data_IF_983009084222
#
_entry.id   IF_983009084222
#
_cell.length_a   1.000
_cell.length_b   1.000
_cell.length_c   1.000
_cell.angle_alpha   90.00
_cell.angle_beta   90.00
_cell.angle_gamma   90.00
#
_symmetry.space_group_name_H-M   'P 1'
#
loop_
_entity.id
_entity.type
_entity.pdbx_description
1 polymer ?
#
# COMPACT_ATOMS: atom_id res chain seq x y z
N UNK A 1 -20.80 1.83 -7.49
CA UNK A 1 -21.19 1.39 -6.05
C UNK A 1 -21.17 -0.36 -6.08
N UNK A 2 -20.16 -0.74 -5.11
CA UNK A 2 -20.17 -1.93 -4.61
C UNK A 2 -21.58 -2.40 -4.18
N UNK A 3 -22.51 -3.41 -4.31
CA UNK A 3 -24.05 -3.88 -4.19
C UNK A 3 -24.12 -5.22 -3.62
N UNK A 4 -23.07 -6.18 -4.09
CA UNK A 4 -22.91 -7.73 -3.17
C UNK A 4 -21.32 -7.97 -3.11
N UNK A 5 -21.08 -8.36 -2.53
CA UNK A 5 -19.89 -9.12 -2.05
C UNK A 5 -19.95 -11.12 -1.73
N UNK A 6 -18.99 -11.31 -2.14
CA UNK A 6 -19.05 -12.86 -2.48
C UNK A 6 -17.53 -13.60 -2.03
N UNK A 7 -17.43 -15.01 -1.91
CA UNK A 7 -16.35 -15.60 -1.55
C UNK A 7 -15.21 -15.26 -2.71
N UNK A 8 -16.48 -14.81 -3.77
CA UNK A 8 -15.01 -15.31 -5.41
C UNK A 8 -15.17 -13.76 -6.05
N UNK A 9 -15.81 -12.96 -5.80
CA UNK A 9 -16.27 -11.86 -6.43
C UNK A 9 -16.92 -10.88 -5.60
N UNK A 10 -17.01 -9.48 -6.19
CA UNK A 10 -18.01 -8.06 -5.87
C UNK A 10 -18.80 -8.03 -7.49
N UNK A 11 -19.71 -7.47 -7.08
CA UNK A 11 -20.96 -6.90 -8.10
C UNK A 11 -20.96 -5.43 -8.16
N UNK A 12 -20.73 -4.28 -9.09
CA UNK A 12 -20.56 -2.92 -8.97
C UNK A 12 -21.45 -2.90 -10.07
N UNK A 13 -21.99 -1.68 -9.52
CA UNK A 13 -22.78 -0.89 -10.18
C UNK A 13 -22.17 0.61 -11.14
N UNK A 14 -22.07 0.66 -12.21
CA UNK A 14 -21.43 2.01 -13.00
C UNK A 14 -22.18 3.15 -12.62
N UNK A 15 -21.67 4.39 -12.97
CA UNK A 15 -22.06 5.12 -13.11
C UNK A 15 -23.56 5.22 -14.40
N UNK A 16 -23.24 4.41 -15.46
CA UNK A 16 -24.28 4.59 -15.75
C UNK A 16 -25.05 3.37 -16.11
N UNK A 17 -25.19 2.88 -14.27
CA UNK A 17 -26.15 2.03 -14.35
C UNK A 17 -25.81 0.64 -14.65
N UNK A 18 -24.71 0.00 -15.39
CA UNK A 18 -24.69 -0.71 -15.56
C UNK A 18 -23.77 -1.84 -14.11
N UNK A 19 -24.72 -3.02 -14.32
CA UNK A 19 -24.20 -4.27 -13.30
C UNK A 19 -23.01 -5.13 -13.84
N UNK A 20 -21.82 -5.23 -13.41
CA UNK A 20 -20.46 -5.53 -13.60
C UNK A 20 -20.25 -6.61 -12.37
N UNK A 21 -20.47 -7.76 -12.59
CA UNK A 21 -19.71 -9.40 -11.81
C UNK A 21 -18.55 -9.11 -12.00
N UNK A 22 -17.67 -8.85 -11.06
CA UNK A 22 -16.42 -8.98 -11.02
C UNK A 22 -15.38 -10.22 -10.27
N UNK A 23 -14.49 -10.88 -10.34
CA UNK A 23 -13.59 -11.92 -10.15
C UNK A 23 -12.62 -11.33 -9.09
N UNK A 24 -12.66 -11.53 -7.86
CA UNK A 24 -11.84 -11.17 -6.76
C UNK A 24 -11.04 -12.47 -5.89
N UNK A 25 -11.59 -13.52 -6.43
CA UNK A 25 -10.47 -15.04 -6.12
C UNK A 25 -8.55 -14.36 -6.27
N UNK A 26 -8.48 -15.09 -5.62
CA UNK A 26 -6.63 -14.77 -5.60
C UNK A 26 -6.06 -14.06 -4.11
N UNK A 27 -4.87 -13.77 -4.51
CA UNK A 27 -4.00 -12.97 -3.40
C UNK A 27 -3.97 -11.47 -3.77
N UNK A 28 -3.88 -10.58 -2.59
CA UNK A 28 -4.39 -9.34 -2.72
C UNK A 28 -3.25 -9.10 -1.22
N UNK A 29 -2.68 -7.44 -1.53
CA UNK A 29 -2.42 -6.51 -0.97
C UNK A 29 -3.29 -5.38 -0.08
N UNK A 30 -3.49 -5.78 1.07
CA UNK A 30 -4.42 -4.26 1.63
C UNK A 30 -3.69 -3.10 2.03
N UNK A 31 -3.87 -2.20 2.30
CA UNK A 31 -3.76 -1.25 2.90
C UNK A 31 -4.63 -0.50 3.71
N UNK A 32 -4.59 -0.23 5.03
CA UNK A 32 -5.59 -0.34 6.07
C UNK A 32 -4.84 0.25 7.29
N UNK A 33 -5.11 0.11 8.65
CA UNK A 33 -4.52 0.24 9.97
C UNK A 33 -3.48 -0.64 9.70
N UNK A 34 -2.99 -1.38 8.93
CA UNK A 34 -1.97 -2.29 8.71
C UNK A 34 -2.32 -2.55 7.63
N UNK A 35 -0.81 -2.83 6.53
CA UNK A 35 -0.22 -3.37 6.05
C UNK A 35 -0.10 -4.75 5.45
N UNK A 36 -1.76 -5.40 5.12
CA UNK A 36 -1.46 -7.35 5.01
C UNK A 36 -0.79 -7.69 4.03
N UNK A 37 0.33 -8.22 3.50
CA UNK A 37 0.45 -8.63 2.27
C UNK A 37 0.00 -10.16 1.90
N UNK A 38 -0.26 -10.56 0.86
CA UNK A 38 -0.35 -11.65 0.29
C UNK A 38 -1.69 -12.49 0.51
N UNK A 39 -2.54 -11.23 0.88
CA UNK A 39 -3.99 -11.53 1.92
C UNK A 39 -4.57 -12.45 0.71
N UNK A 40 -5.54 -14.00 0.75
CA UNK A 40 -6.78 -14.33 -0.01
C UNK A 40 -7.72 -13.67 0.74
N UNK A 41 -8.68 -13.44 -0.92
CA UNK A 41 -9.78 -12.61 -1.06
C UNK A 41 -10.89 -13.49 0.38
N UNK A 42 -11.52 -14.06 0.14
CA UNK A 42 -12.12 -15.02 1.04
C UNK A 42 -11.90 -14.17 2.95
N UNK A 43 -10.29 -14.16 3.17
CA UNK A 43 -10.26 -13.60 4.40
C UNK A 43 -10.13 -12.18 4.65
N UNK A 44 -10.78 -11.60 3.86
CA UNK A 44 -10.51 -9.84 3.67
C UNK A 44 -11.87 -9.38 2.83
N UNK A 45 -12.42 -10.21 2.00
CA UNK A 45 -13.66 -9.71 1.32
C UNK A 45 -14.65 -8.85 2.99
N UNK A 46 -14.13 -9.17 3.98
CA UNK A 46 -15.25 -8.43 4.78
C UNK A 46 -14.31 -6.70 5.15
N UNK A 47 -12.79 -6.25 4.66
CA UNK A 47 -12.84 -4.91 4.85
C UNK A 47 -13.72 -4.32 3.47
N UNK A 48 -13.97 -5.06 2.54
CA UNK A 48 -15.16 -4.27 1.47
C UNK A 48 -16.25 -4.08 2.09
N UNK A 49 -17.21 -3.12 1.86
CA UNK A 49 -18.87 -3.46 2.10
C UNK A 49 -19.31 -2.59 0.99
N UNK A 50 -20.71 -2.39 1.11
CA UNK A 50 -21.68 -2.33 0.04
C UNK A 50 -21.58 -0.51 0.09
N UNK A 51 -21.74 -0.11 -1.17
CA UNK A 51 -21.04 1.85 -1.05
C UNK A 51 -20.53 2.12 -2.19
N UNK A 52 -20.06 3.48 -2.30
CA UNK A 52 -19.12 3.96 -3.07
C UNK A 52 -17.33 3.16 -2.66
N UNK A 53 -17.38 2.88 -3.86
CA UNK A 53 -16.26 2.28 -4.30
C UNK A 53 -15.17 2.87 -5.64
N UNK A 54 -13.78 3.19 -5.85
CA UNK A 54 -13.20 3.21 -6.96
C UNK A 54 -12.61 1.76 -7.61
N UNK A 55 -12.57 1.18 -8.48
CA UNK A 55 -12.43 0.17 -8.67
C UNK A 55 -11.49 -0.44 -10.15
N UNK A 56 -10.35 -1.03 -10.10
CA UNK A 56 -9.94 -0.91 -11.70
C UNK A 56 -9.91 -2.38 -12.37
N UNK A 57 -10.59 -2.33 -12.85
CA UNK A 57 -11.11 -3.57 -13.56
C UNK A 57 -9.89 -3.77 -14.75
N UNK A 58 -9.91 -5.47 -14.62
CA UNK A 58 -9.23 -5.88 -16.14
C UNK A 58 -10.06 -7.20 -16.82
N UNK A 59 -10.06 -6.80 -17.58
CA UNK A 59 -10.80 -7.97 -18.69
C UNK A 59 -9.87 -8.51 -19.55
N UNK A 60 -10.21 -10.49 -19.41
CA UNK A 60 -9.77 -11.23 -19.94
C UNK A 60 -10.56 -11.67 -21.29
N UNK A 61 -10.64 -11.25 -22.40
CA UNK A 61 -11.10 -12.68 -23.62
C UNK A 61 -10.30 -13.73 -23.76
N UNK A 62 -11.15 -14.68 -23.82
CA UNK A 62 -10.88 -15.80 -24.52
C UNK A 62 -11.96 -16.48 -25.42
N UNK A 63 -11.67 -16.87 -26.58
CA UNK A 63 -12.35 -17.09 -27.61
C UNK A 63 -13.86 -16.41 -27.44
N UNK A 64 -14.88 -16.45 -27.68
CA UNK A 64 -16.38 -15.92 -26.81
C UNK A 64 -16.45 -15.45 -25.58
N UNK A 65 -15.88 -16.07 -24.49
CA UNK A 65 -15.89 -15.28 -23.31
C UNK A 65 -14.93 -14.42 -23.02
N UNK A 66 -15.51 -13.32 -22.59
CA UNK A 66 -15.22 -12.36 -21.78
C UNK A 66 -15.51 -12.38 -20.30
N UNK A 67 -14.09 -12.36 -19.72
CA UNK A 67 -14.38 -12.15 -18.01
C UNK A 67 -13.78 -10.89 -17.13
N UNK A 68 -14.83 -10.32 -16.25
CA UNK A 68 -13.97 -9.21 -15.81
C UNK A 68 -13.25 -9.40 -14.26
N UNK A 69 -12.08 -9.19 -14.19
CA UNK A 69 -12.01 -8.98 -13.20
C UNK A 69 -11.28 -7.90 -11.93
N UNK A 70 -11.26 -8.24 -11.03
CA UNK A 70 -11.14 -7.02 -10.33
C UNK A 70 -9.27 -7.09 -9.71
N UNK A 71 -8.75 -6.13 -10.03
CA UNK A 71 -7.37 -6.03 -9.71
C UNK A 71 -7.14 -4.51 -9.02
N UNK A 72 -7.85 -3.91 -8.64
CA UNK A 72 -8.19 -2.98 -7.44
C UNK A 72 -8.92 -2.30 -6.92
N UNK A 73 -9.08 -2.00 -5.93
CA UNK A 73 -10.45 -1.50 -5.17
C UNK A 73 -9.83 -0.58 -4.01
N UNK A 74 -10.58 0.83 -4.28
CA UNK A 74 -10.04 1.75 -2.91
C UNK A 74 -11.64 2.52 -2.39
N UNK A 75 -12.28 2.12 -0.87
CA UNK A 75 -13.52 2.28 -0.45
C UNK A 75 -12.73 3.12 1.01
N UNK A 76 -12.72 4.37 1.15
CA UNK A 76 -12.58 5.25 1.96
C UNK A 76 -10.67 5.18 2.33
N UNK A 77 -10.15 4.92 3.17
CA UNK A 77 -9.38 5.06 3.75
C UNK A 77 -8.50 3.45 3.33
N UNK A 78 -9.20 2.30 2.68
CA UNK A 78 -9.22 0.57 2.76
C UNK A 78 -8.82 0.69 0.81
N UNK A 79 -7.58 0.37 0.84
CA UNK A 79 -6.75 0.22 -0.62
C UNK A 79 -6.96 -0.98 -0.62
N UNK A 80 -7.23 -1.64 -1.61
CA UNK A 80 -6.83 -3.21 -1.96
C UNK A 80 -6.13 -3.55 -3.54
N UNK A 81 -5.29 -3.85 -3.74
CA UNK A 81 -4.35 -4.50 -5.53
C UNK A 81 -4.02 -6.03 -5.07
N UNK A 82 -4.16 -5.94 -6.50
CA UNK A 82 -3.25 -7.55 -6.91
C UNK A 82 -1.98 -6.97 -7.00
N UNK A 83 -0.84 -7.80 -6.82
CA UNK A 83 0.71 -7.70 -7.25
C UNK A 83 1.02 -7.41 -8.88
N UNK A 84 0.28 -7.77 -10.05
CA UNK A 84 0.10 -7.55 -11.22
C UNK A 84 0.10 -6.07 -11.03
N UNK A 85 -1.03 -5.54 -10.67
CA UNK A 85 -1.61 -4.20 -10.62
C UNK A 85 -0.22 -3.37 -10.51
N UNK A 86 0.03 -3.25 -9.13
CA UNK A 86 1.51 -2.91 -9.13
C UNK A 86 2.74 -2.46 -10.26
N UNK A 87 2.87 -4.55 -11.11
CA UNK A 87 3.36 -4.77 -12.32
C UNK A 87 3.01 -3.19 -13.20
N UNK A 88 1.97 -3.95 -13.59
CA UNK A 88 1.32 -2.68 -14.69
C UNK A 88 0.97 -0.90 -14.67
N UNK A 89 1.05 -0.74 -13.36
CA UNK A 89 1.20 0.93 -12.99
C UNK A 89 2.92 0.93 -12.95
N UNK A 90 3.82 0.02 -12.97
CA UNK A 90 5.03 0.23 -12.59
C UNK A 90 5.91 1.33 -14.10
N UNK A 91 6.15 3.01 -12.89
CA UNK A 91 6.79 3.75 -13.73
C UNK A 91 8.24 3.23 -13.71
N UNK A 92 8.59 2.61 -12.42
CA UNK A 92 10.23 2.42 -12.68
C UNK A 92 10.56 1.95 -11.17
N UNK A 93 11.29 0.95 -11.21
CA UNK A 93 11.71 -0.03 -9.92
C UNK A 93 13.62 0.56 -9.61
N UNK A 94 13.71 1.31 -8.41
CA UNK A 94 14.91 1.53 -8.23
C UNK A 94 15.37 0.60 -7.32
N UNK A 95 16.29 -0.14 -7.45
CA UNK A 95 17.30 -0.64 -6.37
C UNK A 95 19.21 -0.55 -6.47
N UNK A 96 19.38 -0.12 -5.07
CA UNK A 96 20.87 -0.20 -4.81
C UNK A 96 21.19 -1.49 -3.89
N UNK A 97 22.94 -2.17 -4.07
CA UNK A 97 23.16 -2.46 -3.08
C UNK A 97 23.74 -1.55 -1.36
N UNK A 98 23.84 -0.60 -1.59
CA UNK A 98 24.16 0.12 -0.46
C UNK A 98 22.93 0.69 0.27
N UNK A 99 22.97 1.90 0.23
CA UNK A 99 21.11 2.39 0.44
C UNK A 99 20.67 3.67 -0.50
N UNK A 100 19.33 3.86 -0.34
CA UNK A 100 18.77 5.04 -1.08
C UNK A 100 18.66 5.67 0.41
N UNK A 101 17.87 7.30 0.16
CA UNK A 101 18.17 8.10 1.51
C UNK A 101 16.82 8.72 1.53
N UNK A 102 15.56 8.49 1.18
CA UNK A 102 14.77 9.41 0.69
C UNK A 102 14.40 9.82 2.19
N UNK A 103 13.91 11.07 2.10
CA UNK A 103 13.66 12.06 3.11
C UNK A 103 12.33 12.55 2.49
N UNK A 104 11.09 12.76 4.23
CA UNK A 104 9.86 13.66 3.64
C UNK A 104 8.86 13.57 4.72
N UNK A 105 7.93 14.21 4.95
CA UNK A 105 7.14 14.56 5.81
C UNK A 105 6.35 13.34 6.60
N UNK A 106 6.16 13.22 7.60
CA UNK A 106 5.47 12.11 7.87
C UNK A 106 3.81 12.87 7.93
N UNK A 107 3.15 12.01 7.11
CA UNK A 107 1.82 12.47 7.10
C UNK A 107 0.57 11.18 7.69
N UNK A 108 1.23 10.78 7.48
CA UNK A 108 0.08 9.36 8.25
C UNK A 108 0.94 7.94 8.34
N UNK A 109 0.69 6.94 9.25
CA UNK A 109 1.05 5.73 9.86
C UNK A 109 0.10 4.84 10.36
N UNK A 110 0.32 3.11 10.17
CA UNK A 110 -0.32 2.20 10.65
C UNK A 110 0.62 1.04 11.25
N UNK A 111 -0.01 0.42 11.26
CA UNK A 111 0.97 -0.74 12.82
C UNK A 111 2.08 -1.35 12.01
N UNK A 112 2.40 -1.05 10.83
CA UNK A 112 3.50 -1.69 9.69
C UNK A 112 3.88 -0.75 8.86
N UNK A 113 3.69 -0.04 8.63
CA UNK A 113 3.88 1.12 7.81
C UNK A 113 4.06 2.60 7.81
N UNK A 114 4.56 3.63 7.11
CA UNK A 114 4.59 4.66 7.21
C UNK A 114 4.14 5.39 5.70
N UNK A 115 3.54 6.81 6.13
CA UNK A 115 3.65 7.36 4.80
C UNK A 115 4.11 8.86 4.95
N UNK A 116 5.18 8.87 3.94
CA UNK A 116 5.70 10.26 3.77
C UNK A 116 5.53 10.76 2.44
N UNK A 117 5.36 12.19 2.88
CA UNK A 117 5.15 13.08 1.76
C UNK A 117 6.21 14.12 1.44
N UNK A 118 6.71 14.15 0.19
CA UNK A 118 7.69 15.67 -0.60
C UNK A 118 7.44 15.52 -1.42
N UNK A 119 7.07 17.23 -1.69
CA UNK A 119 6.83 18.03 -2.92
C UNK A 119 5.96 17.34 -3.49
N UNK A 120 4.57 17.12 -2.97
CA UNK A 120 3.51 16.65 -3.57
C UNK A 120 3.59 15.44 -3.84
N UNK A 121 4.17 14.84 -3.40
CA UNK A 121 3.99 13.04 -3.71
C UNK A 121 4.56 12.21 -2.58
N UNK A 122 3.13 11.12 -2.68
CA UNK A 122 3.10 10.73 -1.19
C UNK A 122 3.67 9.01 -1.69
N UNK A 123 4.37 8.41 -0.36
CA UNK A 123 5.42 7.43 -0.44
C UNK A 123 4.68 6.64 0.54
N UNK A 124 4.31 5.13 0.06
CA UNK A 124 4.19 4.24 1.65
C UNK A 124 5.50 3.63 1.99
N UNK A 125 5.86 3.52 3.29
CA UNK A 125 7.46 2.65 3.15
C UNK A 125 6.85 1.87 4.58
N UNK A 126 7.13 -0.02 4.29
CA UNK A 126 6.81 -1.08 4.71
C UNK A 126 7.83 -0.77 5.59
N UNK A 127 7.31 -0.49 7.27
CA UNK A 127 8.39 -0.88 8.31
C UNK A 127 8.44 -2.23 9.18
N UNK A 128 7.72 -3.55 8.92
CA UNK A 128 7.75 -4.24 9.09
C UNK A 128 8.90 -4.90 9.84
N UNK A 129 8.83 -6.17 10.71
CA UNK A 129 9.94 -6.59 11.42
C UNK A 129 10.60 -6.05 12.55
N UNK A 130 11.79 -6.78 12.89
CA UNK A 130 12.38 -6.20 14.12
C UNK A 130 13.42 -4.91 14.15
N UNK A 131 13.66 -3.79 15.07
CA UNK A 131 14.19 -2.78 15.06
C UNK A 131 15.60 -2.83 15.95
N UNK A 132 16.17 -2.16 15.86
CA UNK A 132 16.75 -1.74 17.49
C UNK A 132 17.11 -0.12 17.79
N UNK A 133 16.28 0.05 18.52
CA UNK A 133 16.28 1.15 18.71
C UNK A 133 17.79 1.95 19.28
N UNK A 134 18.30 3.24 19.47
CA UNK A 134 19.57 3.69 19.89
C UNK A 134 18.77 3.62 21.28
N UNK A 135 20.43 2.85 21.84
CA UNK A 135 20.00 2.17 23.35
C UNK A 135 20.10 0.84 23.35
N UNK A 136 20.13 0.04 22.45
CA UNK A 136 20.69 -1.60 21.91
C UNK A 136 18.78 -2.37 21.67
N UNK A 137 17.78 -1.70 22.89
CA UNK A 137 16.77 -2.39 22.72
C UNK A 137 16.09 -3.32 21.41
N UNK A 138 15.41 -4.53 21.37
CA UNK A 138 14.76 -4.58 20.11
C UNK A 138 13.23 -4.41 20.09
N UNK A 139 12.79 -3.99 19.13
CA UNK A 139 11.22 -3.13 18.99
C UNK A 139 10.99 -3.50 17.43
N UNK A 140 9.88 -3.63 17.47
CA UNK A 140 8.98 -3.33 16.84
C UNK A 140 8.32 -2.22 16.03
N UNK A 141 7.95 -1.78 14.88
CA UNK A 141 7.27 -0.55 14.39
C UNK A 141 6.34 0.12 15.45
N UNK A 142 5.37 -1.06 16.00
CA UNK A 142 4.37 -0.80 16.18
C UNK A 142 4.75 -0.24 18.07
N UNK A 143 5.96 -0.64 18.63
CA UNK A 143 6.24 -0.32 19.93
C UNK A 143 6.35 0.70 19.72
N UNK A 144 7.28 1.47 18.99
CA UNK A 144 7.60 2.48 18.57
C UNK A 144 6.95 3.68 17.78
N UNK A 145 5.83 3.50 17.38
CA UNK A 145 5.40 3.82 16.20
C UNK A 145 4.95 5.84 16.58
N UNK A 146 4.57 5.37 18.23
CA UNK A 146 3.86 6.69 19.04
C UNK A 146 5.23 7.62 19.00
N UNK A 147 6.55 7.59 18.66
CA UNK A 147 7.61 8.18 19.23
C UNK A 147 7.72 9.43 17.83
N UNK A 148 7.20 8.69 16.38
CA UNK A 148 6.56 9.72 15.11
C UNK A 148 5.72 9.92 15.09
N UNK A 149 5.70 11.29 15.54
CA UNK A 149 4.62 12.72 15.07
C UNK A 149 4.22 12.87 13.94
N UNK A 150 3.12 12.87 13.27
CA UNK A 150 2.51 13.52 12.12
C UNK A 150 3.06 14.75 12.13
N UNK A 151 3.87 15.65 10.71
CA UNK A 151 4.73 16.76 10.71
C UNK A 151 6.16 16.33 10.90
N UNK A 152 6.46 15.22 11.97
CA UNK A 152 7.66 14.87 11.31
C UNK A 152 8.53 14.60 10.27
N UNK A 153 9.88 15.04 9.94
CA UNK A 153 10.79 15.03 8.74
C UNK A 153 11.51 13.46 9.07
N UNK A 154 11.10 12.65 8.15
CA UNK A 154 11.41 11.16 8.32
C UNK A 154 12.62 10.95 7.72
N UNK A 155 13.87 9.94 7.94
CA UNK A 155 14.48 9.84 6.86
C UNK A 155 14.74 8.21 6.31
N UNK A 156 14.79 7.59 5.95
CA UNK A 156 14.66 6.40 5.42
C UNK A 156 15.81 5.74 4.55
N UNK A 157 16.85 4.86 5.16
CA UNK A 157 17.75 4.16 4.50
C UNK A 157 17.45 2.66 3.85
N UNK A 158 16.94 2.73 2.66
CA UNK A 158 16.56 1.61 2.04
C UNK A 158 17.27 1.37 0.89
N UNK A 159 16.73 0.14 0.57
CA UNK A 159 16.83 -0.88 -1.02
C UNK A 159 15.97 -0.60 -2.00
N UNK A 160 15.20 -0.32 -1.75
CA UNK A 160 14.00 -0.60 -2.87
C UNK A 160 12.80 0.93 -2.94
N UNK A 161 12.97 0.90 -4.03
CA UNK A 161 11.79 2.26 -4.64
C UNK A 161 10.95 1.70 -5.65
N UNK A 162 9.83 1.54 -5.51
CA UNK A 162 8.93 1.63 -6.20
C UNK A 162 8.09 2.03 -6.83
N UNK A 163 8.61 3.35 -8.41
CA UNK A 163 7.74 4.28 -8.48
C UNK A 163 6.29 3.63 -9.15
N UNK A 164 5.07 4.89 -8.71
CA UNK A 164 4.26 3.88 -9.59
C UNK A 164 3.83 5.02 -10.73
N UNK A 165 3.14 4.66 -11.58
CA UNK A 165 2.61 6.05 -13.06
C UNK A 165 1.32 6.82 -12.20
N UNK A 166 1.34 8.08 -13.04
CA UNK A 166 0.29 8.95 -12.62
C UNK A 166 -1.07 8.34 -12.29
N UNK A 167 -1.49 7.56 -13.04
CA UNK A 167 -2.81 7.14 -12.96
C UNK A 167 -3.36 6.16 -12.00
N UNK A 168 -1.87 5.55 -11.48
CA UNK A 168 -1.96 4.91 -10.22
C UNK A 168 -2.53 5.60 -8.35
N UNK A 169 -1.19 6.38 -9.14
CA UNK A 169 -1.31 8.07 -7.77
C UNK A 169 -2.91 8.73 -7.86
N UNK A 170 -3.42 8.67 -9.22
CA UNK A 170 -4.38 9.31 -9.29
C UNK A 170 -5.99 8.83 -8.07
N UNK A 171 -5.65 7.48 -9.03
CA UNK A 171 -6.77 6.24 -8.10
C UNK A 171 -6.33 5.62 -6.90
N UNK A 172 -5.33 5.94 -6.37
CA UNK A 172 -5.09 5.49 -4.88
C UNK A 172 -4.39 6.34 -3.59
N UNK A 173 -3.67 7.23 -4.69
CA UNK A 173 -2.89 8.51 -3.39
C UNK A 173 -1.58 8.10 -3.05
N UNK A 174 -0.97 7.34 -3.92
CA UNK A 174 0.20 6.71 -3.84
C UNK A 174 1.16 6.93 -4.93
N UNK A 175 2.27 7.43 -4.62
CA UNK A 175 3.38 7.53 -5.90
C UNK A 175 4.44 6.52 -5.81
N UNK A 176 4.80 6.20 -4.50
CA UNK A 176 5.54 4.98 -4.57
C UNK A 176 5.65 4.14 -3.37
N UNK A 177 6.14 2.97 -3.53
CA UNK A 177 6.25 1.94 -2.35
C UNK A 177 8.17 1.81 -1.98
N UNK A 178 8.37 1.83 -0.58
CA UNK A 178 9.74 1.84 -0.15
C UNK A 178 9.64 0.55 0.85
N UNK A 179 10.70 -0.43 0.75
CA UNK A 179 11.07 -1.36 1.39
C UNK A 179 12.55 -1.99 1.41
N UNK A 180 12.58 -2.66 1.77
CA UNK A 180 13.95 -3.39 2.27
C UNK A 180 14.78 -2.17 3.25
N UNK A 181 14.78 -2.40 4.19
CA UNK A 181 15.92 -1.56 4.93
C UNK A 181 17.20 -2.37 5.58
N UNK A 182 18.30 -1.39 5.42
CA UNK A 182 19.46 -1.82 5.71
C UNK A 182 20.31 -0.84 6.40
N UNK A 183 19.94 0.40 6.26
CA UNK A 183 20.58 1.17 7.53
C UNK A 183 19.44 1.45 9.09
N UNK A 184 18.85 2.60 9.01
CA UNK A 184 18.37 3.34 10.07
C UNK A 184 16.77 3.79 9.44
N UNK A 185 15.98 4.00 10.11
CA UNK A 185 14.64 5.06 10.33
C UNK A 185 15.64 5.96 10.95
N UNK A 186 15.31 7.26 10.62
CA UNK A 186 15.62 8.24 11.38
C UNK A 186 14.50 9.69 11.33
N UNK A 187 14.13 9.83 12.50
CA UNK A 187 13.46 11.01 12.66
C UNK A 187 13.97 12.55 13.07
N UNK A 188 14.26 12.99 12.29
CA UNK A 188 15.11 14.76 11.98
C UNK A 188 14.61 15.69 12.91
N UNK A 189 13.40 15.32 13.89
CA UNK A 189 12.49 16.42 14.44
C UNK A 189 12.49 16.11 15.73
N UNK A 190 12.29 14.70 16.55
CA UNK A 190 12.72 14.14 17.40
C UNK A 190 14.16 13.61 17.88
N UNK A 191 15.21 13.05 16.80
CA UNK A 191 16.13 12.56 17.24
C UNK A 191 15.92 11.29 17.29
N UNK A 192 14.48 10.50 17.62
CA UNK A 192 14.39 8.90 17.46
C UNK A 192 15.10 8.59 16.08
N UNK A 193 16.05 6.89 16.13
CA UNK A 193 16.62 6.09 15.58
C UNK A 193 16.53 4.81 16.16
N UNK A 194 16.00 4.47 14.65
CA UNK A 194 15.83 2.87 14.55
C UNK A 194 16.85 2.33 13.52
N UNK A 195 18.07 1.41 14.11
CA UNK A 195 18.45 0.64 12.83
C UNK A 195 17.95 -0.73 12.64
N UNK A 196 18.11 -1.16 11.59
CA UNK A 196 17.77 -2.64 11.28
C UNK A 196 18.60 -3.72 12.29
N UNK A 197 17.95 -4.38 12.69
CA UNK A 197 18.18 -5.85 13.53
C UNK A 197 19.18 -6.39 12.45
#
# INVERSE_FOLDING_TARGET
MIVSIDNSSITVVGDNGEEIKLLAIGRWIIVSEEIVPNANWANVMDYVKDGKATVVVGMIARGNETRYICLGLKQGDVIMFRRILLRIYAAGHRHTKTYMGPKGELVDKGENYMILERDGHKVIAITSGKWIKAGGEEVTWSDVMDEFHIGDTVRLFCHNILVMRKEFSDIFGIDAFIWGYSGAIIDFTSGVALSRS
#
